data_IF_461881954145
#
_entry.id   IF_461881954145
#
_cell.length_a   1.000
_cell.length_b   1.000
_cell.length_c   1.000
_cell.angle_alpha   90.00
_cell.angle_beta   90.00
_cell.angle_gamma   90.00
#
_symmetry.space_group_name_H-M   'P 1'
#
loop_
_entity.id
_entity.type
_entity.pdbx_description
1 polymer ?
#
# COMPACT_ATOMS: atom_id res chain seq x y z
N UNK A 1 -6.43 -21.98 38.24
CA UNK A 1 -7.14 -20.71 38.16
C UNK A 1 -6.95 -20.80 36.45
N UNK A 2 -7.89 -21.36 35.43
CA UNK A 2 -7.91 -20.80 33.91
C UNK A 2 -7.73 -19.11 33.72
N UNK A 3 -6.65 -18.51 33.47
CA UNK A 3 -6.66 -17.55 32.64
C UNK A 3 -8.08 -16.58 32.17
N UNK A 4 -8.86 -15.75 32.50
CA UNK A 4 -9.90 -15.49 32.06
C UNK A 4 -10.46 -14.39 30.93
N UNK A 5 -9.09 -13.94 30.30
CA UNK A 5 -8.75 -13.08 29.01
C UNK A 5 -8.23 -13.47 27.93
N UNK A 6 -7.25 -14.86 27.56
CA UNK A 6 -6.76 -14.67 26.67
C UNK A 6 -7.63 -15.04 25.63
N UNK A 7 -8.66 -15.78 25.57
CA UNK A 7 -9.32 -16.66 24.92
C UNK A 7 -9.82 -15.81 24.08
N UNK A 8 -10.45 -15.27 24.76
CA UNK A 8 -11.15 -13.53 24.10
C UNK A 8 -10.89 -12.90 23.44
N UNK A 9 -9.50 -12.66 23.93
CA UNK A 9 -8.34 -11.50 23.02
C UNK A 9 -8.15 -12.24 21.65
N UNK A 10 -7.81 -13.64 21.66
CA UNK A 10 -7.44 -14.30 20.81
C UNK A 10 -8.69 -14.62 19.49
N UNK A 11 -9.88 -14.50 20.32
CA UNK A 11 -10.90 -14.51 19.06
C UNK A 11 -11.35 -13.29 18.43
N UNK A 12 -11.04 -11.73 19.23
CA UNK A 12 -11.80 -11.16 18.56
C UNK A 12 -9.92 -10.31 17.72
N UNK A 13 -8.87 -10.89 18.30
CA UNK A 13 -7.74 -10.60 17.00
C UNK A 13 -8.26 -11.27 15.79
N UNK A 14 -8.63 -12.32 15.75
CA UNK A 14 -8.91 -13.71 14.42
C UNK A 14 -10.22 -12.70 13.63
N UNK A 15 -11.14 -12.10 14.29
CA UNK A 15 -12.26 -11.79 13.96
C UNK A 15 -12.06 -10.71 13.29
N UNK A 16 -10.78 -9.65 13.79
CA UNK A 16 -10.43 -8.64 13.25
C UNK A 16 -9.42 -8.70 11.74
N UNK A 17 -8.63 -9.49 12.24
CA UNK A 17 -7.58 -9.76 11.31
C UNK A 17 -8.38 -10.27 10.30
N UNK A 18 -9.10 -11.01 10.76
CA UNK A 18 -10.40 -11.77 8.95
C UNK A 18 -11.17 -10.59 8.47
N UNK A 19 -11.58 -9.57 9.08
CA UNK A 19 -12.64 -8.53 8.58
C UNK A 19 -11.52 -7.78 8.04
N UNK A 20 -10.51 -6.97 8.49
CA UNK A 20 -9.44 -6.05 7.89
C UNK A 20 -8.88 -7.05 6.17
N UNK A 21 -8.63 -7.96 6.45
CA UNK A 21 -8.43 -8.57 5.04
C UNK A 21 -9.60 -8.58 4.30
N UNK A 22 -10.84 -9.01 4.36
CA UNK A 22 -11.84 -8.83 3.54
C UNK A 22 -11.91 -7.06 2.87
N UNK A 23 -12.35 -6.21 3.87
CA UNK A 23 -12.21 -4.96 3.58
C UNK A 23 -11.10 -4.59 2.67
N UNK A 24 -9.74 -5.20 2.88
CA UNK A 24 -8.78 -5.04 1.88
C UNK A 24 -8.87 -5.26 0.98
N UNK A 25 -9.30 -6.67 0.03
CA UNK A 25 -10.10 -6.77 -1.06
C UNK A 25 -11.14 -6.63 -1.48
N UNK A 26 -11.89 -5.92 -0.88
CA UNK A 26 -12.74 -5.22 -1.38
C UNK A 26 -12.78 -3.68 -1.67
N UNK A 27 -11.56 -3.21 -1.05
CA UNK A 27 -10.91 -1.88 -1.49
C UNK A 27 -10.08 -2.24 -2.64
N UNK A 28 -9.13 -3.16 -2.67
CA UNK A 28 -8.43 -3.28 -4.17
C UNK A 28 -9.31 -3.54 -4.79
N UNK A 29 -10.35 -4.47 -5.15
CA UNK A 29 -11.57 -4.14 -5.74
C UNK A 29 -12.03 -3.40 -6.59
N UNK A 30 -12.42 -1.97 -5.92
CA UNK A 30 -13.50 -1.02 -6.11
C UNK A 30 -12.34 0.18 -6.63
N UNK A 31 -10.87 -0.35 -5.47
CA UNK A 31 -10.13 0.97 -6.37
C UNK A 31 -9.44 0.43 -8.00
N UNK A 32 -9.49 -0.77 -8.39
CA UNK A 32 -8.99 -1.31 -9.79
C UNK A 32 -10.65 -0.73 -10.57
N UNK A 33 -11.66 -1.03 -10.07
CA UNK A 33 -13.10 -0.82 -11.13
C UNK A 33 -12.63 0.83 -11.45
N UNK A 34 -12.11 1.50 -10.20
CA UNK A 34 -12.53 2.72 -10.08
C UNK A 34 -11.16 3.61 -11.21
N UNK A 35 -9.88 2.82 -10.94
CA UNK A 35 -8.53 3.50 -11.90
C UNK A 35 -9.04 2.99 -13.13
N UNK A 36 -9.72 1.91 -13.77
CA UNK A 36 -10.25 1.47 -14.61
C UNK A 36 -10.98 2.56 -15.63
N UNK A 37 -12.16 3.03 -15.10
CA UNK A 37 -13.01 3.80 -15.53
C UNK A 37 -11.85 5.44 -15.48
N UNK A 38 -11.23 5.83 -14.60
CA UNK A 38 -10.74 6.96 -14.90
C UNK A 38 -9.63 6.96 -16.02
N UNK A 39 -9.19 5.67 -16.50
CA UNK A 39 -8.28 5.68 -17.69
C UNK A 39 -9.27 5.45 -18.76
N UNK A 40 -10.41 5.11 -19.05
CA UNK A 40 -11.09 5.18 -19.59
C UNK A 40 -11.83 6.64 -20.23
N UNK A 41 -11.94 7.42 -19.30
CA UNK A 41 -12.71 9.07 -18.78
C UNK A 41 -11.43 9.46 -19.77
N UNK A 42 -9.63 9.41 -19.26
CA UNK A 42 -8.82 10.54 -19.37
C UNK A 42 -8.36 9.92 -20.90
N UNK A 43 -8.66 8.60 -21.54
CA UNK A 43 -8.89 8.33 -22.95
C UNK A 43 -9.79 9.37 -23.89
N UNK A 44 -10.97 8.72 -23.49
CA UNK A 44 -12.08 9.75 -24.33
C UNK A 44 -11.71 11.39 -24.34
N UNK A 45 -11.17 12.22 -23.14
CA UNK A 45 -10.84 13.23 -23.12
C UNK A 45 -9.71 13.54 -24.22
N UNK A 46 -8.71 12.77 -24.08
CA UNK A 46 -7.25 12.67 -24.96
C UNK A 46 -8.11 13.06 -26.23
N UNK A 47 -8.77 11.64 -26.86
CA UNK A 47 -9.38 11.46 -27.91
C UNK A 47 -10.04 12.92 -28.61
N UNK A 48 -10.52 13.45 -27.55
CA UNK A 48 -11.19 14.81 -27.94
C UNK A 48 -10.46 15.76 -28.41
N UNK A 49 -9.54 15.90 -27.86
CA UNK A 49 -8.69 17.32 -27.44
C UNK A 49 -9.18 17.96 -26.07
N UNK A 50 -9.98 17.65 -25.19
CA UNK A 50 -10.45 17.92 -23.88
C UNK A 50 -10.01 17.90 -23.00
N UNK A 51 -8.27 17.84 -22.99
CA UNK A 51 -7.56 17.42 -21.38
C UNK A 51 -8.25 18.98 -20.69
N UNK A 52 -8.80 19.96 -21.21
CA UNK A 52 -8.82 21.40 -19.81
C UNK A 52 -10.07 21.08 -19.34
N UNK A 53 -10.92 19.98 -19.86
CA UNK A 53 -12.26 19.87 -19.68
C UNK A 53 -12.28 20.13 -18.13
N UNK A 54 -13.52 20.32 -17.84
CA UNK A 54 -14.07 20.07 -16.54
C UNK A 54 -15.90 19.49 -16.66
N UNK A 55 -15.69 18.61 -15.67
CA UNK A 55 -17.07 17.73 -15.76
C UNK A 55 -17.66 17.93 -14.68
N UNK A 56 -18.77 18.84 -14.89
CA UNK A 56 -19.92 18.76 -13.12
C UNK A 56 -20.37 17.60 -13.28
N UNK A 57 -20.84 17.41 -12.27
CA UNK A 57 -21.68 16.35 -11.75
C UNK A 57 -22.50 16.84 -10.23
N UNK A 58 -23.63 15.98 -10.02
CA UNK A 58 -24.62 16.41 -9.50
C UNK A 58 -23.64 16.92 -7.77
N UNK A 59 -22.72 16.12 -7.30
CA UNK A 59 -21.91 16.51 -6.36
C UNK A 59 -21.06 17.22 -5.97
N UNK A 60 -20.43 17.70 -7.28
CA UNK A 60 -19.71 18.01 -7.61
C UNK A 60 -18.69 18.18 -8.56
N UNK A 61 -17.71 18.96 -8.78
CA UNK A 61 -16.57 18.46 -10.18
C UNK A 61 -15.47 17.77 -10.19
N UNK A 62 -15.06 17.40 -11.46
CA UNK A 62 -13.93 16.64 -11.48
C UNK A 62 -13.27 17.38 -13.04
N UNK A 63 -11.79 17.38 -12.63
CA UNK A 63 -10.81 18.11 -13.32
C UNK A 63 -9.63 17.18 -13.84
N UNK A 64 -9.28 16.92 -15.40
CA UNK A 64 -7.85 16.63 -15.45
C UNK A 64 -6.99 17.02 -15.19
N UNK A 65 -6.19 16.97 -14.34
CA UNK A 65 -4.93 17.59 -13.52
C UNK A 65 -3.56 16.90 -13.11
N UNK A 66 -2.43 17.56 -13.09
CA UNK A 66 -1.35 16.77 -13.82
C UNK A 66 -1.21 16.29 -12.30
N UNK A 67 -0.85 15.03 -12.10
CA UNK A 67 -0.48 14.36 -10.40
C UNK A 67 1.33 14.35 -10.27
N UNK A 68 1.61 15.78 -10.08
CA UNK A 68 3.29 14.74 -9.86
C UNK A 68 3.57 14.40 -8.30
N UNK A 69 3.68 13.01 -8.03
CA UNK A 69 4.35 12.51 -7.42
C UNK A 69 5.49 12.36 -7.19
N UNK A 70 6.01 12.39 -6.10
CA UNK A 70 7.49 12.41 -5.99
C UNK A 70 7.47 10.70 -5.59
N UNK A 71 8.83 10.29 -6.76
CA UNK A 71 9.15 8.83 -6.97
C UNK A 71 9.75 8.66 -4.97
N UNK A 72 9.33 7.82 -4.83
CA UNK A 72 9.64 6.97 -3.89
C UNK A 72 11.22 6.79 -3.66
N UNK A 73 11.88 7.20 -2.32
CA UNK A 73 13.58 6.86 -2.51
C UNK A 73 13.75 5.31 -1.92
N UNK A 74 13.15 4.28 -2.41
CA UNK A 74 13.80 3.16 -2.82
C UNK A 74 15.37 2.66 -3.07
N UNK A 75 15.63 1.79 -1.97
CA UNK A 75 16.99 1.77 -2.18
C UNK A 75 17.61 1.40 -3.61
N UNK A 76 16.52 0.74 -4.45
CA UNK A 76 17.13 0.93 -5.83
C UNK A 76 16.94 1.84 -6.49
N UNK A 77 16.31 2.58 -5.72
CA UNK A 77 16.31 4.21 -6.80
C UNK A 77 17.47 4.84 -6.48
N UNK A 78 18.05 4.53 -5.07
CA UNK A 78 19.02 5.16 -4.43
C UNK A 78 20.77 5.09 -5.09
N UNK A 79 20.62 3.53 -5.58
CA UNK A 79 21.78 2.82 -6.35
C UNK A 79 22.12 3.23 -7.71
N UNK A 80 20.76 3.40 -8.66
CA UNK A 80 20.20 4.13 -9.60
C UNK A 80 20.83 5.67 -9.70
N UNK A 81 20.84 6.05 -8.29
CA UNK A 81 20.79 7.46 -8.49
C UNK A 81 22.58 8.01 -8.52
N UNK A 82 23.08 6.36 -7.58
CA UNK A 82 24.38 7.10 -7.42
C UNK A 82 25.42 6.67 -8.47
N UNK A 83 25.18 5.43 -8.86
CA UNK A 83 25.53 5.39 -10.44
C UNK A 83 25.45 6.13 -11.77
N UNK A 84 24.20 6.94 -11.84
CA UNK A 84 23.81 8.15 -12.82
C UNK A 84 25.21 9.43 -11.88
N UNK A 85 25.30 9.80 -10.75
CA UNK A 85 25.88 10.44 -9.84
C UNK A 85 27.97 10.44 -10.09
N UNK A 86 27.82 9.20 -10.04
CA UNK A 86 28.99 8.65 -10.19
C UNK A 86 29.64 8.68 -11.70
N UNK A 87 28.75 8.45 -12.88
CA UNK A 87 29.46 8.78 -14.31
C UNK A 87 28.57 9.88 -14.73
N UNK A 88 28.25 11.37 -13.96
CA UNK A 88 28.31 12.12 -14.21
C UNK A 88 29.58 13.36 -14.04
N UNK A 89 29.80 12.69 -12.51
CA UNK A 89 30.94 13.33 -11.77
C UNK A 89 32.84 12.79 -12.66
N UNK A 90 32.29 11.20 -13.29
CA UNK A 90 33.91 10.52 -13.77
C UNK A 90 34.59 10.06 -12.00
N UNK A 91 35.46 9.22 -12.64
CA UNK A 91 35.78 8.27 -11.86
C UNK A 91 35.34 6.99 -11.42
N UNK A 92 35.79 6.52 -10.03
CA UNK A 92 35.72 4.77 -10.15
C UNK A 92 33.79 5.05 -9.09
N UNK A 93 33.60 4.07 -9.63
CA UNK A 93 31.71 4.09 -9.34
C UNK A 93 32.06 3.27 -8.28
N UNK A 94 31.66 3.78 -6.82
CA UNK A 94 31.87 3.75 -5.79
C UNK A 94 30.26 3.13 -4.97
N UNK A 95 29.05 3.31 -5.54
CA UNK A 95 28.00 3.12 -5.36
C UNK A 95 27.30 1.52 -4.97
N UNK A 96 28.21 0.39 -5.19
CA UNK A 96 28.11 -0.79 -4.53
C UNK A 96 28.58 -0.64 -3.26
N UNK A 97 29.72 -0.21 -2.60
CA UNK A 97 30.59 0.12 -1.70
C UNK A 97 29.21 1.06 -0.39
N UNK A 98 28.91 1.82 -1.21
CA UNK A 98 27.76 2.59 -0.61
C UNK A 98 26.26 1.81 -0.44
N UNK A 99 25.94 1.31 -1.01
CA UNK A 99 24.74 0.41 -0.81
C UNK A 99 25.31 -0.50 0.60
N UNK A 100 26.03 -1.33 0.24
CA UNK A 100 26.56 -2.48 1.23
C UNK A 100 26.76 -1.77 2.58
N UNK A 101 27.30 -0.38 2.62
CA UNK A 101 27.26 0.50 3.99
C UNK A 101 25.54 0.62 4.54
N UNK A 102 24.91 1.27 3.64
CA UNK A 102 23.53 1.57 3.56
C UNK A 102 22.40 0.53 4.05
N UNK A 103 22.63 -0.40 4.06
CA UNK A 103 22.33 -2.59 3.78
C UNK A 103 22.97 -2.51 5.47
N UNK A 104 24.35 -2.58 5.62
CA UNK A 104 24.84 -2.98 7.27
C UNK A 104 24.23 -1.83 8.05
N UNK A 105 24.18 -0.81 7.65
CA UNK A 105 23.79 0.66 8.74
C UNK A 105 22.36 0.81 9.35
N UNK A 106 21.95 0.02 8.28
CA UNK A 106 20.46 0.67 8.47
C UNK A 106 19.45 0.08 9.47
N UNK A 107 19.94 -1.08 10.42
CA UNK A 107 19.29 -1.81 11.41
C UNK A 107 17.94 -2.46 10.93
N UNK A 108 17.21 -3.18 11.79
CA UNK A 108 16.19 -3.49 11.65
C UNK A 108 15.59 -3.38 13.25
N UNK A 109 14.29 -2.88 13.14
CA UNK A 109 13.81 -3.37 14.40
C UNK A 109 13.00 -4.39 14.51
N UNK A 110 12.98 -4.94 15.55
CA UNK A 110 12.01 -6.87 15.11
C UNK A 110 11.19 -6.32 16.36
N UNK A 111 9.50 -6.12 16.23
CA UNK A 111 8.84 -6.89 16.71
C UNK A 111 7.50 -8.12 17.29
N UNK A 112 7.58 -8.86 18.18
CA UNK A 112 6.66 -9.46 17.78
C UNK A 112 5.21 -9.43 17.68
N UNK A 113 5.14 -10.37 16.48
CA UNK A 113 3.43 -10.20 15.88
C UNK A 113 3.22 -11.22 15.72
N UNK A 114 1.30 -11.62 15.63
CA UNK A 114 0.85 -12.50 15.69
C UNK A 114 0.16 -12.79 14.29
N UNK A 115 1.04 -14.28 13.49
CA UNK A 115 0.24 -14.72 12.34
C UNK A 115 -0.13 -15.86 12.36
N UNK A 116 -1.47 -15.85 11.58
CA UNK A 116 -2.30 -16.75 11.07
C UNK A 116 -1.88 -17.82 10.15
N UNK A 117 -1.44 -18.74 10.39
CA UNK A 117 -0.91 -20.01 9.06
C UNK A 117 -2.23 -21.23 9.17
N UNK A 118 -2.42 -20.97 8.10
CA UNK A 118 -3.65 -22.03 7.89
C UNK A 118 -5.02 -22.12 8.50
N UNK A 119 -5.64 -21.63 8.12
CA UNK A 119 -7.55 -21.16 8.20
C UNK A 119 -8.08 -21.56 7.12
N UNK A 120 -9.35 -22.39 7.39
CA UNK A 120 -10.62 -22.35 6.85
C UNK A 120 -11.36 -21.44 6.48
N UNK A 121 -12.34 -20.83 5.63
CA UNK A 121 -13.27 -20.32 5.55
C UNK A 121 -13.75 -19.44 6.99
N UNK A 122 -14.15 -18.48 7.27
CA UNK A 122 -14.68 -17.88 8.71
C UNK A 122 -16.01 -18.36 8.93
N UNK A 123 -15.75 -19.31 10.33
CA UNK A 123 -17.43 -19.11 10.41
C UNK A 123 -18.07 -18.00 10.66
N UNK A 124 -19.61 -18.48 10.46
CA UNK A 124 -20.53 -16.98 10.27
C UNK A 124 -21.35 -17.05 11.49
N UNK A 125 -20.67 -17.35 12.65
CA UNK A 125 -21.87 -17.25 14.22
C UNK A 125 -21.23 -15.88 14.74
N UNK A 126 -22.50 -15.21 15.28
CA UNK A 126 -22.51 -14.24 16.07
C UNK A 126 -21.50 -13.96 16.88
N UNK A 127 -20.86 -13.15 17.32
CA UNK A 127 -19.86 -12.90 18.74
C UNK A 127 -20.71 -12.83 19.92
N UNK A 128 -20.16 -13.64 21.01
CA UNK A 128 -20.71 -13.39 22.50
C UNK A 128 -20.77 -12.21 22.72
N UNK A 129 -21.27 -11.41 23.66
CA UNK A 129 -20.99 -10.10 24.04
C UNK A 129 -20.12 -9.94 25.20
N UNK A 130 -19.56 -8.67 24.80
CA UNK A 130 -17.88 -8.26 25.51
C UNK A 130 -18.68 -8.20 27.14
N UNK A 131 -18.51 -9.09 27.63
CA UNK A 131 -18.24 -8.82 29.64
C UNK A 131 -17.09 -8.28 29.35
N UNK A 132 -16.93 -7.00 30.52
CA UNK A 132 -16.13 -6.74 31.22
C UNK A 132 -16.31 -6.88 32.34
#
# INVERSE_FOLDING_TARGET
MADPGIGNLVRYWLHYSNLASSFFKQFGAARKVKDDYEKQVIAVLQQNNMEKAIIQIHNGRLQVTDKKEPNQLSLSKIEELLHGYFRHRGGKDETIDIMTFIRSNRGYTVHKALKQSGGGPPPTGPLPPLTM
#
